data_IF_583180477818
#
_entry.id   IF_583180477818
#
_cell.length_a   1.000
_cell.length_b   1.000
_cell.length_c   1.000
_cell.angle_alpha   90.00
_cell.angle_beta   90.00
_cell.angle_gamma   90.00
#
_symmetry.space_group_name_H-M   'P 1'
#
loop_
_entity.id
_entity.type
_entity.pdbx_description
1 polymer ?
#
# COMPACT_ATOMS: atom_id res chain seq x y z
N UNK A 1 35.40 -28.93 4.42
CA UNK A 1 34.23 -29.23 3.86
C UNK A 1 33.02 -28.75 5.39
N UNK A 2 33.64 -27.75 6.13
CA UNK A 2 33.57 -27.87 7.43
C UNK A 2 32.62 -26.55 7.46
N UNK A 3 33.11 -25.44 6.39
CA UNK A 3 32.70 -23.77 6.49
C UNK A 3 31.57 -24.16 5.76
N UNK A 4 30.81 -25.16 5.03
CA UNK A 4 29.70 -25.22 4.22
C UNK A 4 28.52 -26.12 5.73
N UNK A 5 29.05 -26.63 6.46
CA UNK A 5 27.66 -27.18 7.57
C UNK A 5 27.94 -25.84 7.93
N UNK A 6 29.11 -24.81 8.62
CA UNK A 6 29.01 -23.74 9.23
C UNK A 6 28.03 -22.62 9.08
N UNK A 7 28.02 -22.34 7.34
CA UNK A 7 26.87 -21.67 6.75
C UNK A 7 25.37 -22.19 6.67
N UNK A 8 25.65 -23.18 6.48
CA UNK A 8 23.97 -23.99 6.77
C UNK A 8 23.58 -23.69 8.00
N UNK A 9 24.52 -23.68 9.24
CA UNK A 9 23.53 -23.92 10.90
C UNK A 9 23.26 -22.13 10.36
N UNK A 10 24.60 -21.18 10.30
CA UNK A 10 24.06 -20.15 10.18
C UNK A 10 22.53 -19.98 9.67
N UNK A 11 22.77 -20.31 8.22
CA UNK A 11 21.02 -19.82 7.74
C UNK A 11 19.75 -21.16 8.31
N UNK A 12 20.18 -21.67 9.07
CA UNK A 12 18.99 -22.20 9.61
C UNK A 12 18.34 -21.50 11.02
N UNK A 13 19.66 -20.76 11.76
CA UNK A 13 19.49 -20.02 12.56
C UNK A 13 18.76 -18.60 12.17
N UNK A 14 19.39 -17.83 10.61
CA UNK A 14 18.21 -17.26 10.16
C UNK A 14 17.17 -17.91 9.97
N UNK A 15 16.41 -18.36 9.30
CA UNK A 15 15.50 -18.70 8.94
C UNK A 15 14.09 -18.83 10.97
N UNK A 16 14.93 -19.33 11.22
CA UNK A 16 14.09 -19.58 12.43
C UNK A 16 13.85 -18.21 13.42
N UNK A 17 14.73 -17.31 13.46
CA UNK A 17 15.09 -15.86 13.60
C UNK A 17 13.70 -15.17 13.12
N UNK A 18 14.23 -15.20 11.51
CA UNK A 18 12.56 -14.66 10.66
C UNK A 18 11.21 -14.84 11.06
N UNK A 19 11.52 -16.26 11.01
CA UNK A 19 10.33 -17.27 11.68
C UNK A 19 9.25 -16.80 12.81
N UNK A 20 10.48 -16.38 13.69
CA UNK A 20 9.95 -15.78 15.21
C UNK A 20 9.64 -14.23 15.20
N UNK A 21 10.00 -13.37 13.98
CA UNK A 21 9.91 -12.12 13.73
C UNK A 21 8.39 -11.98 13.26
N UNK A 22 8.00 -12.93 12.12
CA UNK A 22 7.38 -13.20 11.33
C UNK A 22 6.12 -13.35 12.06
N UNK A 23 5.83 -13.86 13.36
CA UNK A 23 5.14 -14.12 14.46
C UNK A 23 4.54 -12.66 14.82
N UNK A 24 5.49 -11.86 14.85
CA UNK A 24 5.18 -11.10 15.83
C UNK A 24 4.62 -10.09 14.63
N UNK A 25 4.43 -10.12 13.31
CA UNK A 25 3.25 -9.69 12.45
C UNK A 25 2.15 -9.27 12.96
N UNK A 26 1.34 -8.71 13.46
CA UNK A 26 0.02 -8.63 13.66
C UNK A 26 -0.38 -8.50 12.32
N UNK A 27 -1.10 -9.34 11.58
CA UNK A 27 -1.70 -9.30 10.42
C UNK A 27 -2.86 -8.96 10.80
N UNK A 28 -3.26 -8.11 10.08
CA UNK A 28 -4.87 -7.32 10.30
C UNK A 28 -5.86 -7.99 9.93
N UNK A 29 -7.11 -8.62 11.06
CA UNK A 29 -7.61 -8.71 11.17
C UNK A 29 -8.84 -8.23 9.70
N UNK A 30 -9.63 -9.41 8.84
CA UNK A 30 -9.68 -8.87 7.12
C UNK A 30 -11.06 -7.83 7.54
N UNK A 31 -11.65 -8.26 8.94
CA UNK A 31 -12.83 -6.80 8.85
C UNK A 31 -11.90 -5.36 9.51
N UNK A 32 -10.42 -5.17 9.66
CA UNK A 32 -9.84 -3.86 9.94
C UNK A 32 -9.59 -3.63 8.65
N UNK A 33 -8.73 -4.54 7.74
CA UNK A 33 -8.30 -4.21 6.37
C UNK A 33 -9.51 -3.75 5.27
N UNK A 34 -10.88 -4.04 5.77
CA UNK A 34 -12.11 -3.50 4.90
C UNK A 34 -12.31 -2.12 5.49
N UNK A 35 -12.33 -1.71 6.70
CA UNK A 35 -12.57 -0.51 7.51
C UNK A 35 -11.13 0.52 6.63
N UNK A 36 -10.38 0.15 6.97
CA UNK A 36 -8.95 1.41 6.51
C UNK A 36 -8.88 1.33 4.84
N UNK A 37 -9.69 0.26 4.10
CA UNK A 37 -9.60 0.66 2.51
C UNK A 37 -10.73 1.12 2.45
N UNK A 38 -12.29 0.77 3.10
CA UNK A 38 -13.41 1.84 2.91
C UNK A 38 -13.19 3.78 2.96
N UNK A 39 -12.58 3.79 3.88
CA UNK A 39 -11.95 5.27 3.99
C UNK A 39 -10.75 6.12 2.94
N UNK A 40 -10.49 5.07 2.42
CA UNK A 40 -9.74 5.41 0.99
C UNK A 40 -10.65 5.58 0.06
N UNK A 41 -11.00 4.41 -0.15
CA UNK A 41 -12.62 5.11 -1.07
C UNK A 41 -13.31 5.75 -1.26
N UNK A 42 -13.77 6.44 -0.04
CA UNK A 42 -14.50 7.66 0.33
C UNK A 42 -14.00 8.73 0.05
N UNK A 43 -12.48 9.13 0.26
CA UNK A 43 -11.56 9.94 -0.36
C UNK A 43 -10.82 10.02 -1.60
N UNK A 44 -10.96 9.09 -2.45
CA UNK A 44 -10.77 9.06 -3.76
C UNK A 44 -11.93 9.70 -4.29
N UNK A 45 -13.12 9.37 -4.08
CA UNK A 45 -14.05 9.41 -4.73
C UNK A 45 -14.57 10.89 -4.14
N UNK A 46 -13.93 11.27 -3.16
CA UNK A 46 -14.26 13.12 -2.97
C UNK A 46 -12.94 13.60 -4.07
N UNK A 47 -12.17 13.16 -3.57
CA UNK A 47 -11.01 13.87 -4.59
C UNK A 47 -11.15 13.62 -6.30
N UNK A 48 -11.61 12.49 -6.79
CA UNK A 48 -12.10 12.37 -8.34
C UNK A 48 -13.05 13.26 -8.24
N UNK A 49 -14.31 13.41 -8.10
CA UNK A 49 -15.03 14.75 -7.55
C UNK A 49 -15.08 16.15 -8.31
N UNK A 50 -13.96 16.37 -7.05
CA UNK A 50 -13.62 18.01 -7.35
C UNK A 50 -12.31 18.31 -8.18
N UNK A 51 -11.18 17.23 -8.42
CA UNK A 51 -10.65 17.38 -9.90
C UNK A 51 -11.73 17.40 -10.77
N UNK A 52 -12.38 16.49 -11.10
CA UNK A 52 -13.06 16.65 -12.35
C UNK A 52 -14.18 17.91 -12.68
N UNK A 53 -14.37 18.38 -11.39
CA UNK A 53 -15.38 19.55 -11.48
C UNK A 53 -14.37 20.78 -11.66
N UNK A 54 -13.20 20.76 -11.12
CA UNK A 54 -11.63 22.19 -12.03
C UNK A 54 -12.02 21.61 -12.51
N UNK A 55 -11.30 20.41 -13.55
CA UNK A 55 -10.95 20.15 -14.86
C UNK A 55 -11.75 20.70 -15.53
N UNK A 56 -13.07 20.42 -15.97
CA UNK A 56 -14.59 20.66 -16.81
C UNK A 56 -14.65 22.49 -16.41
N UNK A 57 -14.47 22.40 -15.49
CA UNK A 57 -14.37 24.41 -15.02
C UNK A 57 -13.03 25.12 -15.98
N UNK A 58 -11.76 24.70 -15.83
CA UNK A 58 -10.74 25.21 -16.69
C UNK A 58 -10.96 24.54 -18.09
N UNK A 59 -11.59 23.68 -18.70
CA UNK A 59 -11.64 23.23 -20.29
C UNK A 59 -12.68 24.46 -20.36
N UNK A 60 -13.40 25.10 -19.85
CA UNK A 60 -14.42 25.56 -20.57
C UNK A 60 -14.22 27.12 -20.26
N UNK A 61 -13.41 27.13 -19.28
CA UNK A 61 -12.64 28.98 -19.36
C UNK A 61 -11.59 28.99 -20.57
N UNK A 62 -10.80 27.92 -20.93
CA UNK A 62 -9.69 27.67 -22.08
C UNK A 62 -10.87 27.65 -23.54
N UNK A 63 -11.81 26.99 -23.47
CA UNK A 63 -12.08 26.92 -24.57
C UNK A 63 -12.78 28.46 -25.12
N UNK A 64 -13.03 29.33 -23.98
CA UNK A 64 -13.54 30.67 -24.29
C UNK A 64 -12.59 31.55 -24.36
N UNK A 65 -11.47 31.22 -23.89
CA UNK A 65 -10.12 32.49 -24.40
C UNK A 65 -9.64 31.75 -25.55
N UNK A 66 -9.58 30.26 -26.01
CA UNK A 66 -8.68 29.46 -27.30
C UNK A 66 -10.13 30.04 -28.23
N UNK A 67 -11.27 30.40 -27.99
CA UNK A 67 -12.18 30.17 -29.36
C UNK A 67 -12.56 31.61 -29.51
#
# INVERSE_FOLDING_TARGET
>A
MDKVKEAFEKVKVFLAEAKAEFKKVTWPTPKQALASTSVVLVVVVVMSLFLGLVDFGLVKILRLILG
#
